data_IF_419032752136
#
_entry.id   IF_419032752136
#
_cell.length_a   1.000
_cell.length_b   1.000
_cell.length_c   1.000
_cell.angle_alpha   90.00
_cell.angle_beta   90.00
_cell.angle_gamma   90.00
#
_symmetry.space_group_name_H-M   'P 1'
#
loop_
_entity.id
_entity.type
_entity.pdbx_description
1 polymer ?
#
# COMPACT_ATOMS: atom_id res chain seq x y z
N UNK A 1 -17.04 4.56 -12.94
CA UNK A 1 -18.27 4.29 -13.96
C UNK A 1 -18.79 2.75 -13.72
N UNK A 2 -20.16 2.37 -13.88
CA UNK A 2 -20.42 1.08 -13.77
C UNK A 2 -20.48 0.16 -14.80
N UNK A 3 -19.60 -1.05 -14.42
CA UNK A 3 -19.06 -1.53 -15.45
C UNK A 3 -20.46 -2.52 -16.37
N UNK A 4 -20.79 -2.89 -17.32
CA UNK A 4 -21.75 -3.74 -17.61
C UNK A 4 -21.35 -5.14 -17.86
N UNK A 5 -21.95 -6.15 -17.35
CA UNK A 5 -21.67 -7.41 -17.33
C UNK A 5 -22.53 -8.50 -18.44
N UNK A 6 -21.52 -9.06 -19.06
CA UNK A 6 -22.28 -10.24 -19.81
C UNK A 6 -22.95 -11.09 -19.08
N UNK A 7 -24.21 -11.44 -19.28
CA UNK A 7 -25.19 -12.84 -18.27
C UNK A 7 -24.62 -13.33 -17.18
N UNK A 8 -23.94 -12.92 -16.16
CA UNK A 8 -23.82 -13.28 -15.00
C UNK A 8 -24.19 -12.55 -13.88
N UNK A 9 -25.40 -12.86 -12.87
CA UNK A 9 -25.81 -12.31 -11.77
C UNK A 9 -24.74 -12.23 -10.69
N UNK A 10 -23.99 -11.27 -10.52
CA UNK A 10 -22.82 -10.93 -9.49
C UNK A 10 -23.17 -9.23 -9.28
N UNK A 11 -22.17 -9.17 -8.00
CA UNK A 11 -22.33 -8.08 -7.43
C UNK A 11 -21.53 -7.10 -8.91
N UNK A 12 -22.36 -5.64 -8.99
CA UNK A 12 -22.45 -4.76 -9.85
C UNK A 12 -21.25 -3.63 -9.01
N UNK A 13 -19.65 -3.67 -9.50
CA UNK A 13 -18.61 -2.71 -9.52
C UNK A 13 -18.66 -1.62 -9.85
N UNK A 14 -17.81 -0.19 -9.58
CA UNK A 14 -17.84 0.65 -10.23
C UNK A 14 -16.29 1.17 -10.40
N UNK A 15 -15.91 1.85 -11.41
CA UNK A 15 -14.68 1.80 -11.28
C UNK A 15 -13.84 3.20 -12.12
N UNK A 16 -13.10 3.71 -11.34
CA UNK A 16 -12.10 5.22 -12.49
C UNK A 16 -12.06 4.69 -13.96
N UNK A 17 -12.45 5.52 -14.96
CA UNK A 17 -11.75 5.65 -15.73
C UNK A 17 -10.21 5.08 -16.42
N UNK A 18 -10.13 4.16 -17.27
CA UNK A 18 -8.65 2.97 -16.86
C UNK A 18 -8.11 2.90 -18.24
N UNK A 19 -7.12 3.24 -18.85
CA UNK A 19 -7.30 2.93 -20.32
C UNK A 19 -5.47 2.27 -20.66
N UNK A 20 -4.84 2.09 -21.71
CA UNK A 20 -3.57 0.79 -22.01
C UNK A 20 -3.13 2.43 -22.51
N UNK A 21 -1.67 2.16 -22.19
CA UNK A 21 -0.68 2.93 -23.20
C UNK A 21 -0.82 2.06 -24.55
N UNK A 22 -0.76 3.12 -25.51
CA UNK A 22 -0.24 1.97 -27.05
C UNK A 22 0.71 2.63 -27.66
N UNK A 23 1.82 1.91 -28.39
CA UNK A 23 2.91 1.84 -28.72
C UNK A 23 3.22 3.01 -29.23
N UNK A 24 4.08 3.54 -28.98
CA UNK A 24 4.62 5.38 -28.99
C UNK A 24 3.64 6.31 -28.72
N UNK A 25 2.36 5.97 -28.22
CA UNK A 25 1.66 7.46 -26.88
C UNK A 25 1.94 7.65 -25.70
N UNK A 26 2.19 9.01 -25.37
CA UNK A 26 2.73 8.85 -24.61
C UNK A 26 1.67 8.91 -23.23
N UNK A 27 1.94 8.60 -21.85
CA UNK A 27 0.75 8.21 -20.57
C UNK A 27 -0.35 9.47 -20.67
N UNK A 28 0.44 10.50 -20.60
CA UNK A 28 -0.66 11.93 -20.77
C UNK A 28 -1.67 12.27 -21.85
N UNK A 29 -1.06 11.59 -23.21
CA UNK A 29 -1.67 11.39 -24.45
C UNK A 29 -3.20 10.28 -24.21
N UNK A 30 -2.67 9.10 -23.54
CA UNK A 30 -3.19 8.01 -23.41
C UNK A 30 -4.40 8.00 -22.25
N UNK A 31 -4.40 8.92 -21.47
CA UNK A 31 -5.22 9.27 -20.62
C UNK A 31 -6.36 10.15 -21.32
N UNK A 32 -5.86 10.93 -21.75
CA UNK A 32 -6.83 12.14 -22.55
C UNK A 32 -7.87 10.97 -23.70
N UNK A 33 -6.81 10.13 -24.40
CA UNK A 33 -7.97 9.50 -25.10
C UNK A 33 -8.61 8.20 -24.59
N UNK A 34 -8.57 7.99 -23.44
CA UNK A 34 -9.31 7.75 -22.41
C UNK A 34 -10.48 8.13 -22.01
N UNK A 35 -9.93 8.92 -21.98
CA UNK A 35 -11.53 9.84 -21.07
C UNK A 35 -11.79 10.50 -22.26
N UNK A 36 -12.26 10.39 -23.55
CA UNK A 36 -12.57 10.78 -24.48
C UNK A 36 -13.25 9.03 -24.83
N UNK A 37 -12.78 8.70 -24.90
CA UNK A 37 -13.14 6.65 -25.51
C UNK A 37 -14.12 6.38 -24.50
N UNK A 38 -13.86 6.31 -23.23
CA UNK A 38 -15.01 5.72 -21.95
C UNK A 38 -15.92 6.56 -21.80
N UNK A 39 -15.74 7.90 -21.78
CA UNK A 39 -16.72 8.56 -20.99
C UNK A 39 -17.16 10.02 -21.73
N UNK A 40 -16.52 10.03 -23.20
CA UNK A 40 -16.84 11.22 -23.89
C UNK A 40 -16.53 12.74 -23.81
N UNK A 41 -15.52 12.65 -22.47
CA UNK A 41 -15.35 14.09 -21.57
C UNK A 41 -13.18 14.35 -22.62
N UNK A 42 -13.70 15.79 -22.64
CA UNK A 42 -12.29 16.03 -23.06
C UNK A 42 -11.53 17.21 -21.62
N UNK A 43 -10.45 16.53 -21.61
CA UNK A 43 -9.48 17.60 -20.16
C UNK A 43 -9.08 18.86 -20.67
N UNK A 44 -9.51 19.76 -19.84
CA UNK A 44 -8.48 21.26 -19.97
C UNK A 44 -7.26 21.13 -19.50
N UNK A 45 -7.13 20.15 -18.46
CA UNK A 45 -5.45 20.09 -17.98
C UNK A 45 -5.59 18.59 -17.67
N UNK A 46 -4.36 18.28 -17.42
CA UNK A 46 -3.87 16.79 -17.09
C UNK A 46 -2.40 17.11 -16.20
N UNK A 47 -2.46 16.47 -14.67
CA UNK A 47 -1.75 16.92 -14.49
C UNK A 47 -1.29 14.90 -13.50
N UNK A 48 0.17 14.40 -13.93
CA UNK A 48 0.63 13.54 -13.15
C UNK A 48 0.68 13.68 -11.73
N UNK A 49 -0.10 12.87 -11.45
CA UNK A 49 -0.85 12.74 -9.50
C UNK A 49 0.15 11.18 -8.99
N UNK A 50 -0.05 10.38 -9.47
CA UNK A 50 0.97 9.08 -8.99
C UNK A 50 1.35 8.18 -9.64
N UNK A 51 2.11 7.13 -9.42
CA UNK A 51 2.70 6.09 -10.51
C UNK A 51 2.66 4.87 -8.96
N UNK A 52 1.53 3.86 -9.70
CA UNK A 52 1.51 2.73 -8.70
C UNK A 52 1.91 1.56 -9.16
N UNK A 53 2.31 0.22 -9.12
CA UNK A 53 2.36 -0.85 -9.23
C UNK A 53 1.70 -2.05 -8.39
N UNK A 54 0.94 -2.39 -9.15
CA UNK A 54 -0.07 -3.81 -8.59
C UNK A 54 1.19 -5.40 -9.10
N UNK A 55 1.64 -5.92 -8.38
CA UNK A 55 1.80 -6.90 -8.30
C UNK A 55 1.09 -8.06 -8.61
N UNK A 56 1.08 -8.61 -9.92
CA UNK A 56 0.48 -10.35 -10.32
C UNK A 56 0.96 -11.08 -8.85
N UNK A 57 -0.45 -11.78 -8.33
CA UNK A 57 -0.07 -13.22 -7.66
C UNK A 57 0.83 -13.75 -7.84
N UNK A 58 1.27 -14.60 -6.67
CA UNK A 58 2.55 -15.14 -6.78
C UNK A 58 2.12 -16.24 -7.63
N UNK A 59 2.97 -17.09 -8.86
CA UNK A 59 2.34 -18.02 -9.75
C UNK A 59 1.47 -17.73 -10.52
N UNK A 60 0.76 -16.37 -10.53
CA UNK A 60 0.29 -16.14 -11.87
C UNK A 60 1.01 -15.59 -13.17
N UNK A 61 0.94 -16.26 -14.56
CA UNK A 61 1.42 -15.82 -15.71
C UNK A 61 1.01 -14.35 -15.90
N UNK A 62 1.07 -14.08 -15.07
CA UNK A 62 0.48 -12.15 -15.59
C UNK A 62 1.66 -11.63 -14.99
N UNK A 63 2.15 -10.51 -15.71
CA UNK A 63 2.64 -9.71 -15.43
C UNK A 63 2.16 -8.40 -14.66
N UNK A 64 3.34 -7.97 -13.57
CA UNK A 64 2.93 -7.01 -12.74
C UNK A 64 2.41 -5.19 -13.57
N UNK A 65 1.02 -4.52 -13.25
CA UNK A 65 0.71 -3.76 -13.62
C UNK A 65 1.06 -2.32 -13.17
N UNK A 66 1.76 -1.36 -14.27
CA UNK A 66 1.63 -0.44 -13.67
C UNK A 66 0.96 1.06 -14.10
N UNK A 67 0.20 1.19 -13.13
CA UNK A 67 -0.89 2.26 -12.96
C UNK A 67 -0.15 3.90 -12.88
N UNK A 68 -0.52 4.38 -13.76
CA UNK A 68 0.16 5.89 -13.52
C UNK A 68 -1.66 6.66 -13.85
N UNK A 69 -1.30 7.57 -12.77
CA UNK A 69 -2.72 8.14 -11.96
C UNK A 69 -2.44 9.88 -12.14
N UNK A 70 -3.34 10.04 -13.26
CA UNK A 70 -3.57 11.39 -13.25
C UNK A 70 -4.96 12.03 -12.82
N UNK A 71 -4.57 13.33 -12.26
CA UNK A 71 -5.88 14.51 -11.95
C UNK A 71 -6.14 15.11 -13.37
N UNK A 72 -7.17 15.26 -13.73
CA UNK A 72 -7.74 15.98 -14.72
C UNK A 72 -8.58 17.03 -14.23
N UNK A 73 -8.99 18.22 -14.96
CA UNK A 73 -9.90 19.52 -14.99
C UNK A 73 -10.79 19.10 -16.10
N UNK A 74 -11.77 19.10 -16.42
CA UNK A 74 -12.91 18.96 -17.16
C UNK A 74 -14.18 20.22 -16.54
N UNK A 75 -15.11 20.78 -17.78
CA UNK A 75 -15.77 20.93 -17.64
C UNK A 75 -16.66 20.56 -16.89
N UNK A 76 -17.36 21.48 -15.73
CA UNK A 76 -18.10 21.13 -14.30
C UNK A 76 -19.76 21.26 -15.25
N UNK A 77 -19.89 21.69 -16.81
CA UNK A 77 -20.94 21.09 -17.10
C UNK A 77 -21.28 20.40 -18.37
N UNK A 78 -20.08 19.34 -18.73
CA UNK A 78 -19.61 18.28 -19.36
C UNK A 78 -20.83 17.08 -18.81
N UNK A 79 -21.20 16.62 -19.93
CA UNK A 79 -22.04 15.22 -19.23
C UNK A 79 -21.60 14.07 -19.51
N UNK A 80 -21.11 13.16 -19.05
CA UNK A 80 -20.18 12.26 -19.35
C UNK A 80 -20.84 11.12 -20.45
N UNK A 81 -20.80 10.71 -21.57
CA UNK A 81 -21.46 9.60 -22.43
C UNK A 81 -20.90 8.24 -22.06
N UNK A 82 -20.94 7.33 -21.41
CA UNK A 82 -20.47 5.97 -21.27
C UNK A 82 -20.42 5.53 -22.48
N UNK A 83 -18.99 4.66 -22.65
CA UNK A 83 -18.79 3.78 -23.72
C UNK A 83 -20.07 2.46 -23.38
N UNK A 84 -19.84 1.69 -24.36
CA UNK A 84 -20.77 0.51 -24.62
C UNK A 84 -20.25 -0.61 -23.56
N UNK A 85 -19.19 -0.70 -22.85
CA UNK A 85 -18.51 -1.07 -21.67
C UNK A 85 -19.59 -0.93 -20.18
N UNK A 86 -20.02 0.19 -20.08
CA UNK A 86 -19.83 0.79 -18.91
C UNK A 86 -21.68 1.43 -19.30
N UNK A 87 -22.51 0.91 -17.97
CA UNK A 87 -24.17 1.49 -18.22
C UNK A 87 -24.38 2.66 -17.71
N UNK A 88 -23.32 3.17 -16.48
CA UNK A 88 -23.63 4.70 -15.89
C UNK A 88 -22.77 4.94 -15.69
N UNK A 89 -22.73 6.10 -15.13
CA UNK A 89 -21.87 7.22 -14.58
C UNK A 89 -22.16 7.93 -13.37
N UNK A 90 -21.32 8.23 -12.13
CA UNK A 90 -21.81 8.83 -11.41
C UNK A 90 -20.64 9.93 -10.66
N UNK A 91 -20.74 11.11 -10.75
CA UNK A 91 -19.97 11.76 -10.00
C UNK A 91 -20.28 11.68 -8.08
N UNK A 92 -18.91 11.61 -7.30
CA UNK A 92 -18.83 11.44 -5.69
C UNK A 92 -18.25 12.36 -5.30
N UNK A 93 -18.49 13.35 -4.51
CA UNK A 93 -17.94 13.84 -4.05
C UNK A 93 -17.51 13.68 -2.61
N UNK A 94 -18.24 12.84 -1.93
CA UNK A 94 -17.73 12.20 -1.14
C UNK A 94 -17.91 10.58 -1.09
N UNK A 95 -16.99 9.91 -0.91
CA UNK A 95 -16.80 8.43 -1.23
C UNK A 95 -17.44 7.93 0.03
N UNK A 96 -17.25 7.91 1.80
CA UNK A 96 -18.16 7.00 2.40
C UNK A 96 -19.55 7.29 2.47
N UNK A 97 -20.13 8.61 1.67
CA UNK A 97 -21.40 8.21 1.86
C UNK A 97 -22.09 8.02 0.74
N UNK A 98 -21.20 7.53 -0.25
CA UNK A 98 -21.84 7.09 -1.80
C UNK A 98 -22.38 5.57 -1.77
N UNK A 99 -22.37 4.97 -0.99
CA UNK A 99 -22.88 3.53 -1.18
C UNK A 99 -23.10 2.93 -1.78
N UNK A 100 -21.41 2.87 -3.11
CA UNK A 100 -20.90 2.15 -3.93
C UNK A 100 -19.98 1.06 -3.71
N UNK A 101 -20.33 0.03 -4.52
CA UNK A 101 -18.97 -0.86 -4.43
C UNK A 101 -18.04 -0.99 -5.91
N UNK A 102 -17.13 -0.28 -5.16
CA UNK A 102 -16.00 0.21 -5.95
C UNK A 102 -15.00 -1.33 -6.19
N UNK A 103 -14.06 -1.24 -7.42
CA UNK A 103 -13.12 -2.27 -8.00
C UNK A 103 -11.81 -2.10 -6.83
N UNK A 104 -10.96 -3.11 -6.84
CA UNK A 104 -10.12 -3.01 -5.46
C UNK A 104 -8.85 -2.10 -6.26
N UNK A 105 -8.62 -1.91 -7.75
CA UNK A 105 -7.78 -0.96 -8.43
C UNK A 105 -8.42 0.43 -8.05
N UNK A 106 -9.36 0.43 -7.82
CA UNK A 106 -10.01 2.01 -7.82
C UNK A 106 -10.02 2.40 -6.50
N UNK A 107 -10.30 2.03 -5.35
CA UNK A 107 -10.16 1.46 -4.16
C UNK A 107 -8.98 2.25 -3.96
N UNK A 108 -7.21 1.32 -4.08
CA UNK A 108 -6.34 1.69 -4.15
C UNK A 108 -5.67 3.32 -4.49
N UNK A 109 -6.65 3.67 -5.66
CA UNK A 109 -6.06 5.09 -6.45
C UNK A 109 -6.51 5.81 -5.34
N UNK A 110 -8.13 5.59 -5.31
CA UNK A 110 -8.90 6.98 -4.47
C UNK A 110 -8.11 6.53 -2.39
N UNK A 111 -7.94 5.62 -2.55
CA UNK A 111 -6.96 5.90 -0.83
C UNK A 111 -5.84 6.99 -1.30
N UNK A 112 -5.00 6.53 -1.87
CA UNK A 112 -3.97 7.54 -2.50
C UNK A 112 -4.36 9.13 -2.59
N UNK A 113 -5.75 9.30 -2.94
CA UNK A 113 -6.13 10.63 -3.23
C UNK A 113 -6.63 11.25 -2.04
N UNK A 114 -7.42 10.16 -1.16
CA UNK A 114 -8.16 10.94 -0.32
C UNK A 114 -6.95 11.46 0.76
N UNK A 115 -5.46 10.75 0.92
CA UNK A 115 -4.42 10.98 1.82
C UNK A 115 -4.90 10.12 2.78
N UNK A 116 -5.70 9.31 2.82
CA UNK A 116 -5.64 7.86 3.83
C UNK A 116 -4.68 6.51 3.05
N UNK A 117 -3.61 7.37 3.39
CA UNK A 117 -2.16 6.72 3.87
C UNK A 117 -3.23 7.45 5.40
N UNK A 118 -3.81 6.71 6.45
CA UNK A 118 -3.91 7.32 7.90
C UNK A 118 -2.93 8.59 7.99
N UNK A 119 -2.46 9.66 7.18
CA UNK A 119 -2.24 10.81 8.06
C UNK A 119 -3.54 11.53 8.65
N UNK A 120 -4.23 11.11 9.54
CA UNK A 120 -4.88 11.82 10.82
C UNK A 120 -4.10 13.15 10.46
N UNK A 121 -4.84 13.51 10.57
CA UNK A 121 -4.00 15.11 11.00
C UNK A 121 -3.37 15.48 12.45
N UNK A 122 -2.32 15.22 12.25
CA UNK A 122 -2.00 14.86 13.67
C UNK A 122 -1.47 16.25 14.62
N UNK A 123 -2.22 17.04 15.01
CA UNK A 123 -2.42 18.40 15.23
C UNK A 123 -0.67 18.49 15.81
N UNK A 124 -0.06 20.16 15.38
CA UNK A 124 1.18 20.48 16.22
C UNK A 124 1.59 19.68 17.49
N UNK A 125 0.89 19.66 18.34
CA UNK A 125 0.67 18.64 19.55
C UNK A 125 1.03 17.89 19.63
N UNK A 126 0.94 16.58 18.58
CA UNK A 126 1.37 15.00 18.86
C UNK A 126 2.45 15.32 17.89
N UNK A 127 2.93 15.59 16.89
CA UNK A 127 4.03 15.50 16.18
C UNK A 127 5.12 15.48 17.03
N UNK A 128 5.28 16.31 18.19
CA UNK A 128 6.59 15.93 18.73
C UNK A 128 6.86 14.73 19.75
N UNK A 129 6.17 13.62 19.90
CA UNK A 129 5.65 12.05 19.94
C UNK A 129 5.50 10.92 19.05
N UNK A 130 5.18 11.64 17.70
CA UNK A 130 5.35 10.57 16.57
C UNK A 130 7.11 9.92 16.42
N UNK A 131 6.96 8.77 15.91
CA UNK A 131 7.92 8.02 15.70
C UNK A 131 7.88 7.81 14.19
N UNK A 132 9.12 7.09 13.74
CA UNK A 132 8.81 6.73 12.41
C UNK A 132 9.59 5.59 12.44
N UNK A 133 9.44 3.75 12.46
CA UNK A 133 9.66 2.28 12.48
C UNK A 133 10.32 2.19 11.01
N UNK A 134 11.19 1.63 10.39
CA UNK A 134 11.63 1.16 9.55
C UNK A 134 11.94 -0.36 9.70
N UNK A 135 11.52 -1.05 9.25
CA UNK A 135 11.76 -2.80 9.47
C UNK A 135 11.54 -3.88 8.28
N UNK A 136 12.57 -4.93 8.89
CA UNK A 136 12.81 -5.52 7.46
C UNK A 136 12.96 -6.90 8.19
N UNK A 137 12.75 -8.14 6.95
CA UNK A 137 13.11 -9.61 7.24
C UNK A 137 13.88 -10.30 6.24
N UNK A 138 14.99 -10.58 6.80
CA UNK A 138 15.85 -11.31 5.73
C UNK A 138 15.60 -13.01 6.10
N UNK A 139 15.65 -13.92 4.82
CA UNK A 139 16.23 -15.44 5.23
C UNK A 139 16.86 -15.52 4.40
N UNK A 140 17.96 -16.48 4.51
CA UNK A 140 18.81 -17.35 3.66
C UNK A 140 18.38 -18.82 3.79
N UNK A 141 17.76 -18.55 2.58
CA UNK A 141 16.18 -19.99 1.95
C UNK A 141 14.98 -19.69 2.48
N UNK A 142 14.18 -20.62 1.80
CA UNK A 142 12.73 -20.12 1.89
C UNK A 142 11.91 -21.60 2.35
N UNK A 143 11.88 -22.38 3.47
CA UNK A 143 12.29 -21.46 4.52
C UNK A 143 13.98 -21.66 4.54
N UNK A 144 14.43 -20.47 5.79
CA UNK A 144 16.25 -21.00 5.81
C UNK A 144 16.13 -19.50 7.41
N UNK A 145 17.42 -19.81 7.63
CA UNK A 145 17.64 -19.16 8.82
C UNK A 145 17.40 -17.67 8.68
N UNK A 146 16.95 -17.22 9.46
CA UNK A 146 15.83 -16.09 9.14
C UNK A 146 16.79 -15.13 10.30
N UNK A 147 16.56 -13.65 10.29
CA UNK A 147 16.58 -12.50 11.00
C UNK A 147 15.77 -11.27 10.55
N UNK A 148 14.94 -10.39 11.91
CA UNK A 148 14.58 -9.70 11.54
C UNK A 148 15.36 -7.98 11.68
N UNK A 149 15.10 -7.13 11.30
CA UNK A 149 15.90 -5.09 11.55
C UNK A 149 14.67 -4.72 11.77
N UNK A 150 14.97 -3.52 12.65
CA UNK A 150 14.38 -2.10 12.69
C UNK A 150 15.21 -1.12 13.16
N UNK A 151 14.72 0.26 12.60
CA UNK A 151 15.65 1.38 12.74
C UNK A 151 13.89 2.28 13.79
N UNK A 152 14.42 3.05 14.26
CA UNK A 152 13.55 3.95 15.08
C UNK A 152 14.06 5.45 14.81
N UNK A 153 13.14 6.17 14.12
CA UNK A 153 13.20 7.39 14.03
C UNK A 153 12.73 8.51 14.55
N UNK A 154 13.26 9.26 15.48
CA UNK A 154 12.08 10.51 15.90
C UNK A 154 11.60 11.30 15.10
N UNK A 155 10.49 12.48 15.57
CA UNK A 155 9.93 13.51 14.46
C UNK A 155 10.86 14.47 14.02
N UNK A 156 12.31 14.46 13.96
CA UNK A 156 13.53 15.01 13.37
C UNK A 156 13.95 14.14 12.55
N UNK A 157 13.58 13.09 12.48
CA UNK A 157 14.32 11.72 11.25
C UNK A 157 16.08 11.37 12.02
N UNK A 158 15.98 11.57 13.50
CA UNK A 158 17.36 11.13 13.80
C UNK A 158 17.17 9.71 14.54
N UNK A 159 17.87 8.82 14.05
CA UNK A 159 17.89 7.33 14.69
C UNK A 159 18.27 7.87 16.10
N UNK A 160 16.93 6.86 16.84
CA UNK A 160 17.14 6.58 18.41
C UNK A 160 17.70 5.40 18.46
N UNK A 161 17.03 4.54 18.29
CA UNK A 161 17.41 2.85 18.24
C UNK A 161 17.85 2.42 16.68
N UNK A 162 18.23 1.23 17.10
CA UNK A 162 18.46 0.18 15.90
C UNK A 162 18.66 -0.90 16.69
N UNK A 163 18.60 -2.22 15.80
CA UNK A 163 18.44 -3.90 16.09
C UNK A 163 18.24 -4.78 15.12
N UNK A 164 18.90 -5.73 15.17
CA UNK A 164 18.58 -6.76 14.24
C UNK A 164 18.57 -8.39 15.37
N UNK A 165 18.11 -9.03 15.08
CA UNK A 165 17.44 -10.28 15.66
C UNK A 165 17.75 -11.65 14.68
N UNK A 166 18.05 -12.65 15.46
CA UNK A 166 18.25 -13.73 14.39
C UNK A 166 16.76 -14.39 15.47
N UNK A 167 16.31 -15.15 14.29
CA UNK A 167 14.52 -15.47 14.50
C UNK A 167 15.12 -17.18 14.54
N UNK A 168 15.77 -17.55 13.90
CA UNK A 168 15.65 -19.17 13.94
C UNK A 168 15.43 -19.47 12.44
N UNK A 169 14.52 -20.24 12.12
CA UNK A 169 14.45 -20.73 10.45
C UNK A 169 13.04 -20.24 10.38
N UNK A 170 12.74 -19.23 9.26
CA UNK A 170 11.55 -19.16 8.59
C UNK A 170 11.37 -18.59 7.31
N UNK A 171 10.49 -18.70 6.83
CA UNK A 171 10.22 -18.35 5.18
C UNK A 171 10.70 -16.59 5.17
N UNK A 172 10.75 -15.76 4.14
CA UNK A 172 10.84 -14.62 3.71
C UNK A 172 9.97 -13.71 4.64
N UNK A 173 8.59 -14.01 3.91
CA UNK A 173 7.45 -13.82 4.29
C UNK A 173 7.01 -13.67 5.79
N UNK A 174 6.99 -14.98 6.56
CA UNK A 174 7.33 -14.67 8.01
C UNK A 174 7.89 -14.08 8.60
N UNK A 175 9.50 -14.23 7.90
CA UNK A 175 10.68 -12.79 8.53
C UNK A 175 10.08 -11.55 8.39
N UNK A 176 9.18 -11.28 7.35
CA UNK A 176 8.58 -9.45 7.05
C UNK A 176 7.47 -9.53 8.44
N UNK A 177 6.59 -10.46 8.52
CA UNK A 177 5.92 -10.22 9.57
C UNK A 177 6.42 -10.18 11.14
N UNK A 178 7.64 -11.10 11.39
CA UNK A 178 8.23 -10.87 12.53
C UNK A 178 8.64 -9.59 12.70
N UNK A 179 9.19 -9.07 11.62
CA UNK A 179 9.55 -7.61 11.45
C UNK A 179 8.90 -6.50 11.82
N UNK A 180 7.87 -6.94 11.36
CA UNK A 180 6.88 -5.80 11.84
C UNK A 180 6.27 -5.83 12.89
N UNK A 181 5.81 -7.16 13.39
CA UNK A 181 5.52 -7.18 15.22
C UNK A 181 6.22 -7.15 16.45
N UNK A 182 7.55 -6.99 15.69
CA UNK A 182 8.69 -6.38 16.60
C UNK A 182 8.71 -5.22 16.78
N UNK A 183 8.87 -4.52 15.78
CA UNK A 183 9.01 -3.04 15.42
C UNK A 183 7.69 -2.35 16.44
N UNK A 184 6.57 -2.71 16.44
CA UNK A 184 5.35 -2.69 16.76
C UNK A 184 5.19 -2.87 18.26
N UNK A 185 5.67 -4.28 18.81
CA UNK A 185 6.16 -4.18 20.37
C UNK A 185 7.12 -2.67 20.60
N UNK A 186 7.94 -3.08 19.94
CA UNK A 186 8.99 -2.09 20.59
C UNK A 186 8.09 -0.45 20.51
N UNK A 187 7.77 -0.26 19.89
CA UNK A 187 6.62 1.08 20.16
C UNK A 187 5.72 0.82 21.00
N UNK A 188 5.04 0.15 21.39
CA UNK A 188 4.00 0.13 22.98
C UNK A 188 5.21 -0.05 23.60
N UNK A 189 6.75 -0.69 24.11
CA UNK A 189 7.27 -0.99 25.28
C UNK A 189 7.97 0.93 25.59
N UNK A 190 8.21 1.58 24.51
CA UNK A 190 8.53 2.84 24.39
C UNK A 190 7.37 3.93 25.11
N UNK A 191 6.22 3.51 24.67
CA UNK A 191 5.27 4.07 24.89
C UNK A 191 4.43 5.26 24.29
N UNK A 192 4.94 4.54 22.74
CA UNK A 192 4.52 5.71 21.46
C UNK A 192 3.31 5.24 20.82
N UNK A 193 2.44 6.66 20.87
CA UNK A 193 1.35 6.00 20.61
C UNK A 193 0.77 6.80 19.06
N UNK A 194 1.71 7.19 18.72
CA UNK A 194 1.59 7.88 17.36
C UNK A 194 2.44 7.18 16.67
N UNK A 195 2.35 6.42 15.47
CA UNK A 195 3.41 5.01 15.27
C UNK A 195 3.18 5.12 13.25
N UNK A 196 4.70 5.48 12.66
CA UNK A 196 4.64 5.28 11.32
C UNK A 196 5.24 4.16 10.86
N UNK A 197 4.83 3.31 10.42
CA UNK A 197 5.83 1.53 9.82
C UNK A 197 6.21 1.53 8.50
N UNK A 198 7.68 1.63 8.06
CA UNK A 198 7.70 1.58 6.86
C UNK A 198 8.41 -0.03 6.49
N UNK A 199 8.37 -0.09 5.21
CA UNK A 199 8.96 -1.17 4.90
C UNK A 199 8.78 -1.72 3.48
N UNK A 200 9.64 -2.43 2.73
CA UNK A 200 10.16 -2.79 1.48
C UNK A 200 8.87 -3.76 1.09
N UNK A 201 8.00 -4.60 1.97
CA UNK A 201 7.42 -5.54 1.74
C UNK A 201 6.34 -4.86 1.08
N UNK A 202 6.09 -4.56 0.34
CA UNK A 202 4.39 -4.04 -0.36
C UNK A 202 3.26 -5.10 0.14
N UNK A 203 3.93 -6.55 0.20
CA UNK A 203 2.37 -7.72 0.60
C UNK A 203 2.17 -7.19 2.19
N UNK A 204 3.20 -7.15 2.81
CA UNK A 204 2.96 -7.28 4.61
C UNK A 204 1.91 -5.50 4.60
N UNK A 205 2.81 -4.28 4.13
CA UNK A 205 2.00 -3.31 4.21
C UNK A 205 0.94 -3.17 3.45
N UNK A 206 -0.02 -4.21 1.90
CA UNK A 206 -1.15 -3.99 2.08
C UNK A 206 -2.19 -4.94 2.77
N UNK A 207 -1.65 -5.79 3.11
CA UNK A 207 -2.22 -6.80 3.96
C UNK A 207 -2.40 -6.36 5.51
N UNK A 208 -1.52 -5.28 6.12
CA UNK A 208 -1.77 -4.72 7.26
C UNK A 208 -2.74 -3.07 7.01
N UNK A 209 -2.52 -2.31 5.88
CA UNK A 209 -3.52 -1.59 5.18
C UNK A 209 -5.09 -2.05 4.88
N UNK A 210 -5.49 -3.34 4.96
CA UNK A 210 -6.52 -4.29 4.76
C UNK A 210 -6.60 -4.12 3.34
N UNK A 211 -5.77 -4.13 2.59
CA UNK A 211 -6.10 -4.17 0.54
C UNK A 211 -5.87 -5.20 0.25
N UNK A 212 -5.10 -6.15 1.18
CA UNK A 212 -4.82 -7.58 0.42
C UNK A 212 -5.22 -8.75 1.58
N UNK A 213 -6.00 -9.04 1.34
CA UNK A 213 -6.61 -10.53 1.95
C UNK A 213 -5.40 -11.60 2.46
N UNK A 214 -5.41 -12.21 3.66
CA UNK A 214 -4.46 -13.06 4.40
C UNK A 214 -5.12 -14.44 3.76
N UNK A 215 -4.47 -14.85 3.32
CA UNK A 215 -4.92 -16.59 2.59
C UNK A 215 -3.56 -17.45 3.59
N UNK A 216 -2.79 -17.50 3.67
CA UNK A 216 -1.75 -17.89 4.48
C UNK A 216 -2.05 -18.52 5.77
N UNK A 217 -2.21 -19.77 6.15
CA UNK A 217 -2.51 -19.89 7.73
C UNK A 217 -1.26 -19.94 8.76
N UNK A 218 -0.20 -19.53 7.93
CA UNK A 218 0.70 -19.58 8.66
C UNK A 218 1.05 -18.03 8.90
N UNK A 219 0.47 -17.34 8.47
CA UNK A 219 0.68 -15.67 8.95
C UNK A 219 -0.35 -15.73 9.75
N UNK A 220 -1.65 -16.15 9.70
CA UNK A 220 -2.50 -15.69 10.22
C UNK A 220 -2.69 -15.70 12.20
N UNK A 221 -1.66 -16.32 12.96
CA UNK A 221 -1.62 -16.57 14.04
C UNK A 221 -1.00 -14.57 14.31
N UNK A 222 0.19 -14.34 13.48
CA UNK A 222 1.13 -13.63 13.65
C UNK A 222 0.16 -12.34 13.30
N UNK A 223 -0.67 -11.96 12.74
CA UNK A 223 -1.36 -10.77 11.68
C UNK A 223 -2.28 -10.83 12.59
N UNK A 224 -2.55 -11.75 13.84
CA UNK A 224 -4.22 -11.55 14.59
C UNK A 224 -3.15 -10.77 15.69
N UNK A 225 -2.42 -11.55 16.07
CA UNK A 225 -1.40 -10.63 16.89
C UNK A 225 -1.13 -9.37 16.67
N UNK A 226 -0.44 -8.66 15.86
CA UNK A 226 -0.50 -7.16 15.06
C UNK A 226 -1.69 -6.41 15.36
N UNK A 227 -2.89 -7.30 14.53
CA UNK A 227 -4.26 -6.75 14.91
C UNK A 227 -4.49 -6.12 16.37
N UNK A 228 -4.54 -6.95 16.91
CA UNK A 228 -4.83 -6.45 18.90
C UNK A 228 -3.97 -5.72 19.39
N UNK A 229 -2.35 -5.69 18.97
CA UNK A 229 -1.35 -4.35 18.99
C UNK A 229 -2.10 -3.71 19.31
N UNK A 230 -2.32 -3.61 17.45
CA UNK A 230 -2.53 -1.89 16.92
C UNK A 230 -3.59 -0.90 17.80
N UNK A 231 -4.68 -1.63 17.97
CA UNK A 231 -5.51 -0.84 19.11
C UNK A 231 -5.08 -0.52 20.52
N UNK A 232 -3.20 -0.66 20.80
CA UNK A 232 -2.93 0.22 21.99
C UNK A 232 -2.16 1.49 21.35
N UNK A 233 -2.51 2.18 20.33
CA UNK A 233 -1.96 3.25 19.61
C UNK A 233 -3.18 4.13 19.28
N UNK A 234 -3.15 5.43 18.95
CA UNK A 234 -4.01 6.79 18.80
C UNK A 234 -3.89 6.70 17.56
N UNK A 235 -2.88 6.47 16.55
CA UNK A 235 -2.73 6.31 15.37
C UNK A 235 -1.46 5.69 14.74
N UNK A 236 -1.57 5.02 13.58
CA UNK A 236 -0.83 4.17 12.77
C UNK A 236 -0.69 4.21 11.08
N UNK A 237 -0.06 4.07 10.56
CA UNK A 237 0.37 4.30 9.44
C UNK A 237 1.49 3.21 8.99
N UNK A 238 1.01 2.72 7.99
CA UNK A 238 1.55 1.71 7.18
C UNK A 238 2.37 2.03 5.52
N UNK A 239 3.33 2.20 5.19
CA UNK A 239 4.12 2.75 4.11
C UNK A 239 5.20 1.52 3.61
N UNK A 240 4.60 1.30 2.04
CA UNK A 240 5.55 0.91 1.57
C UNK A 240 6.74 1.64 0.84
N UNK A 241 7.79 1.43 0.63
CA UNK A 241 9.21 2.16 0.27
C UNK A 241 9.88 0.89 -0.33
N UNK A 242 10.73 1.58 -1.60
CA UNK A 242 11.31 0.69 -2.38
C UNK A 242 12.88 0.50 -1.57
N UNK A 243 13.42 -0.97 -1.54
CA UNK A 243 14.44 -1.40 -0.58
C UNK A 243 15.67 -0.51 -0.51
N UNK A 244 16.08 0.58 -1.53
CA UNK A 244 16.82 1.43 -1.48
C UNK A 244 16.57 2.22 -0.14
N UNK A 245 15.24 2.48 -0.20
CA UNK A 245 14.68 3.45 1.16
C UNK A 245 14.82 3.07 2.63
N UNK A 246 15.01 1.33 2.69
CA UNK A 246 14.76 0.19 3.81
C UNK A 246 16.61 -0.04 4.09
N UNK A 247 17.04 0.64 3.47
CA UNK A 247 19.01 0.19 3.80
C UNK A 247 19.31 -0.33 5.35
N UNK A 248 18.95 0.32 6.17
CA UNK A 248 19.06 0.58 7.53
C UNK A 248 18.90 -0.86 8.24
N UNK A 249 17.55 -0.78 8.09
CA UNK A 249 16.52 -2.47 8.74
C UNK A 249 17.00 -3.79 8.32
N UNK A 250 17.13 -3.47 6.98
CA UNK A 250 18.02 -4.64 5.98
C UNK A 250 19.11 -4.96 6.56
N UNK A 251 20.04 -4.03 6.65
CA UNK A 251 21.40 -4.15 7.26
C UNK A 251 20.83 -4.94 8.74
N UNK A 252 20.65 -4.45 9.15
CA UNK A 252 20.40 -5.28 11.16
C UNK A 252 19.35 -6.50 10.67
N UNK A 253 19.27 -6.70 10.17
CA UNK A 253 18.71 -8.43 9.71
C UNK A 253 19.71 -8.88 8.97
N UNK A 254 19.88 -8.56 8.12
CA UNK A 254 21.55 -9.36 7.36
C UNK A 254 22.44 -9.80 8.33
N UNK A 255 22.71 -8.94 9.06
CA UNK A 255 23.50 -8.42 10.00
C UNK A 255 23.04 -9.65 11.06
N UNK A 256 21.87 -9.70 11.63
CA UNK A 256 21.58 -10.53 12.51
C UNK A 256 21.72 -12.07 12.17
N UNK A 257 21.33 -12.35 11.03
CA UNK A 257 21.69 -13.65 10.59
C UNK A 257 23.37 -14.07 10.44
N UNK A 258 23.93 -13.41 9.81
CA UNK A 258 25.59 -13.84 9.50
C UNK A 258 26.47 -13.71 11.13
N UNK A 259 25.66 -13.31 11.93
CA UNK A 259 26.32 -13.42 13.01
C UNK A 259 26.43 -14.89 14.10
N UNK A 260 25.31 -15.45 13.45
CA UNK A 260 25.01 -16.81 14.01
C UNK A 260 25.53 -17.62 12.74
N UNK A 261 25.93 -17.82 11.40
CA UNK A 261 26.32 -18.49 10.75
C UNK A 261 27.98 -18.21 10.97
N UNK A 262 28.29 -17.19 11.16
CA UNK A 262 30.05 -17.19 11.19
C UNK A 262 30.48 -17.66 12.37
N UNK A 263 29.72 -18.17 13.49
CA UNK A 263 30.27 -19.27 14.34
C UNK A 263 30.12 -20.23 14.41
#
# INVERSE_FOLDING_TARGET
MKRSRGRSEGPVFWELPTGKIKFGEQPEEAMVRALDEYVGLTASSVHLKDVITFLAPEGSSQLSNLYIIYELTIDEKAKPIPHDRYTAYKFIKDLPSANVNLTETTLTVLEIEEGKVHTEHVSPRDTANAITINVDGASRGNPGPSGIGYCIHDHTGQIIERSGEFIGFATSRMAEYYAMRKGINRAIELGYKTVKFISDSLMVVNQLNGIFSIKNQDIMPIYSDIEEKLKQFDAVSFVHVSRSNNTIADSEANTAIDKILKK
#
